data_IF_150781100513
#
_entry.id   IF_150781100513
#
_cell.length_a   1.000
_cell.length_b   1.000
_cell.length_c   1.000
_cell.angle_alpha   90.00
_cell.angle_beta   90.00
_cell.angle_gamma   90.00
#
_symmetry.space_group_name_H-M   'P 1'
#
loop_
_entity.id
_entity.type
_entity.pdbx_description
1 polymer ?
#
# COMPACT_ATOMS: atom_id res chain seq x y z
N UNK A 1 -21.98 -15.32 -67.90
CA UNK A 1 -21.25 -16.66 -67.90
C UNK A 1 -19.95 -16.65 -67.61
N UNK A 2 -19.81 -17.14 -66.06
CA UNK A 2 -18.48 -17.42 -65.54
C UNK A 2 -17.13 -16.44 -65.61
N UNK A 3 -16.18 -16.27 -64.48
CA UNK A 3 -15.84 -16.96 -63.20
C UNK A 3 -14.70 -16.48 -62.65
N UNK A 4 -15.03 -15.89 -61.14
CA UNK A 4 -13.65 -16.55 -61.00
C UNK A 4 -12.30 -15.42 -60.65
N UNK A 5 -12.94 -13.78 -59.89
CA UNK A 5 -12.03 -13.38 -58.90
C UNK A 5 -12.18 -13.47 -57.44
N UNK A 6 -11.09 -13.60 -56.47
CA UNK A 6 -10.89 -12.90 -55.73
C UNK A 6 -11.38 -14.58 -54.36
N UNK A 7 -10.17 -14.67 -54.01
CA UNK A 7 -9.37 -15.20 -53.03
C UNK A 7 -9.45 -14.16 -52.42
N UNK A 8 -10.22 -14.60 -50.83
CA UNK A 8 -10.05 -13.89 -49.69
C UNK A 8 -10.57 -14.97 -48.49
N UNK A 9 -9.85 -15.51 -47.67
CA UNK A 9 -9.73 -16.05 -46.52
C UNK A 9 -10.78 -15.17 -45.49
N UNK A 10 -11.65 -15.68 -44.50
CA UNK A 10 -12.00 -15.45 -43.87
C UNK A 10 -11.59 -14.88 -42.39
N UNK A 11 -11.41 -13.82 -42.23
CA UNK A 11 -10.40 -13.17 -40.82
C UNK A 11 -11.02 -13.56 -39.36
N UNK A 12 -9.66 -14.65 -38.68
CA UNK A 12 -9.45 -15.21 -37.70
C UNK A 12 -9.35 -13.71 -36.35
N UNK A 13 -10.50 -13.10 -36.71
CA UNK A 13 -10.74 -11.97 -35.48
C UNK A 13 -11.51 -12.20 -34.10
N UNK A 14 -12.18 -13.35 -34.32
CA UNK A 14 -12.88 -13.70 -32.70
C UNK A 14 -12.10 -13.67 -31.67
N UNK A 15 -11.14 -13.20 -31.48
CA UNK A 15 -10.56 -12.81 -29.97
C UNK A 15 -10.35 -11.99 -29.07
N UNK A 16 -11.51 -12.03 -28.02
CA UNK A 16 -11.13 -11.42 -26.57
C UNK A 16 -11.59 -9.44 -26.78
N UNK A 17 -12.70 -9.36 -27.43
CA UNK A 17 -13.56 -7.89 -26.57
C UNK A 17 -14.00 -8.60 -25.53
N UNK A 18 -13.14 -8.56 -24.69
CA UNK A 18 -13.27 -8.67 -22.96
C UNK A 18 -13.50 -7.34 -22.83
N UNK A 19 -15.04 -7.22 -22.31
CA UNK A 19 -15.20 -5.40 -22.00
C UNK A 19 -14.29 -4.57 -21.91
N UNK A 20 -13.84 -3.39 -22.27
CA UNK A 20 -12.76 -2.59 -21.76
C UNK A 20 -13.15 -1.88 -20.58
N UNK A 21 -14.15 -2.39 -19.91
CA UNK A 21 -14.33 -1.60 -18.34
C UNK A 21 -13.86 -2.61 -17.23
N UNK A 22 -12.75 -3.54 -18.01
CA UNK A 22 -12.16 -3.56 -16.26
C UNK A 22 -10.76 -3.47 -16.46
N UNK A 23 -9.87 -2.90 -17.21
CA UNK A 23 -8.90 -2.34 -17.57
C UNK A 23 -9.05 -0.42 -17.06
N UNK A 24 -10.05 -0.42 -17.65
CA UNK A 24 -10.22 1.20 -17.55
C UNK A 24 -11.37 1.21 -16.11
N UNK A 25 -11.18 1.68 -14.66
CA UNK A 25 -11.90 1.55 -13.96
C UNK A 25 -13.08 2.47 -13.61
N UNK A 26 -13.76 2.53 -14.74
CA UNK A 26 -14.88 3.39 -14.70
C UNK A 26 -15.87 3.26 -13.82
N UNK A 27 -16.10 2.49 -12.76
CA UNK A 27 -16.67 2.22 -11.73
C UNK A 27 -16.25 2.51 -10.29
N UNK A 28 -14.92 3.14 -10.24
CA UNK A 28 -14.22 3.05 -8.73
C UNK A 28 -15.31 3.70 -8.17
N UNK A 29 -15.97 5.15 -8.48
CA UNK A 29 -16.95 6.19 -7.59
C UNK A 29 -18.26 5.57 -7.38
N UNK A 30 -18.83 4.56 -8.25
CA UNK A 30 -20.11 4.00 -8.26
C UNK A 30 -19.91 2.90 -7.11
N UNK A 31 -20.43 3.09 -5.92
CA UNK A 31 -21.09 2.49 -4.64
C UNK A 31 -21.32 0.90 -5.12
N UNK A 32 -20.32 0.11 -4.94
CA UNK A 32 -20.94 -1.48 -4.23
C UNK A 32 -22.51 -1.51 -3.98
N UNK A 33 -23.15 -2.57 -4.74
CA UNK A 33 -24.53 -2.77 -3.15
C UNK A 33 -24.08 -3.26 -2.33
N UNK A 34 -24.51 -2.62 -1.19
CA UNK A 34 -23.71 -2.97 0.30
C UNK A 34 -22.90 -2.28 0.80
N UNK A 35 -21.72 -1.31 -0.34
CA UNK A 35 -20.69 -0.66 0.47
C UNK A 35 -21.30 0.82 1.44
N UNK A 36 -21.01 0.70 2.59
CA UNK A 36 -21.67 1.85 3.86
C UNK A 36 -20.92 2.98 3.66
N UNK A 37 -21.46 4.01 2.67
CA UNK A 37 -20.59 5.33 2.36
C UNK A 37 -20.88 5.99 3.66
N UNK A 38 -21.31 5.63 4.88
CA UNK A 38 -21.57 6.30 6.30
C UNK A 38 -20.90 5.70 7.16
N UNK A 39 -19.82 4.89 7.01
CA UNK A 39 -18.78 3.86 7.90
C UNK A 39 -17.58 4.99 7.88
N UNK A 40 -17.46 5.97 7.51
CA UNK A 40 -16.42 7.33 7.41
C UNK A 40 -16.53 7.64 8.73
N UNK A 41 -15.96 7.85 10.25
CA UNK A 41 -15.60 8.65 11.11
C UNK A 41 -15.40 10.26 10.87
N UNK A 42 -16.50 10.72 11.57
CA UNK A 42 -16.85 12.26 11.09
C UNK A 42 -15.50 12.54 11.71
N UNK A 43 -14.40 13.18 10.81
CA UNK A 43 -13.12 14.00 10.91
C UNK A 43 -13.99 15.46 11.16
N UNK A 44 -13.38 16.30 11.54
CA UNK A 44 -13.64 17.79 11.80
C UNK A 44 -13.08 18.52 10.27
N UNK A 45 -13.59 19.08 9.92
CA UNK A 45 -13.76 20.17 8.48
C UNK A 45 -11.83 20.31 8.74
N UNK A 46 -11.16 21.03 9.76
CA UNK A 46 -10.21 21.58 9.99
C UNK A 46 -9.25 19.81 9.97
N UNK A 47 -9.54 19.04 10.00
CA UNK A 47 -8.61 17.89 10.45
C UNK A 47 -8.29 17.09 8.63
N UNK A 48 -9.53 17.34 8.25
CA UNK A 48 -9.65 17.14 6.55
C UNK A 48 -8.53 18.08 5.70
N UNK A 49 -8.97 19.28 6.22
CA UNK A 49 -7.66 19.98 5.54
C UNK A 49 -6.08 20.26 5.62
N UNK A 50 -6.07 20.12 7.11
CA UNK A 50 -4.75 19.82 8.02
C UNK A 50 -4.33 18.10 6.94
N UNK A 51 -5.40 17.66 7.02
CA UNK A 51 -4.87 16.07 6.44
C UNK A 51 -4.38 16.05 4.92
N UNK A 52 -5.40 17.01 4.00
CA UNK A 52 -5.52 17.32 2.64
C UNK A 52 -3.81 17.96 2.64
N UNK A 53 -3.90 19.04 2.79
CA UNK A 53 -2.37 19.42 3.00
C UNK A 53 -0.91 19.08 3.20
N UNK A 54 -1.38 18.08 4.38
CA UNK A 54 -0.09 17.18 4.45
C UNK A 54 0.02 16.02 3.80
N UNK A 55 -1.30 15.82 2.43
CA UNK A 55 -1.10 14.81 1.63
C UNK A 55 -0.56 15.59 0.22
N UNK A 56 -1.08 16.56 -0.16
CA UNK A 56 -0.65 17.64 -0.89
C UNK A 56 1.24 17.67 -1.27
N UNK A 57 1.45 18.49 0.39
CA UNK A 57 2.64 18.41 0.71
C UNK A 57 3.73 17.16 0.77
N UNK A 58 3.42 15.81 0.45
CA UNK A 58 3.56 14.83 0.30
C UNK A 58 4.04 14.61 -0.99
N UNK A 59 2.77 14.70 -2.36
CA UNK A 59 2.59 14.22 -3.80
C UNK A 59 3.27 15.34 -4.41
N UNK A 60 3.39 16.57 -4.16
CA UNK A 60 4.51 17.66 -4.42
C UNK A 60 5.82 17.32 -5.43
N UNK A 61 5.46 17.41 -6.83
CA UNK A 61 6.94 17.22 -7.64
C UNK A 61 8.17 18.37 -7.26
N UNK A 62 7.70 19.21 -6.02
CA UNK A 62 8.44 20.48 -6.18
C UNK A 62 9.78 19.52 -5.41
N UNK A 63 11.17 19.48 -5.88
CA UNK A 63 12.03 18.50 -4.85
C UNK A 63 12.79 18.96 -3.97
N UNK A 64 12.55 20.40 -3.36
CA UNK A 64 12.81 20.45 -2.34
C UNK A 64 11.73 19.87 -1.10
N UNK A 65 10.55 20.52 -1.06
CA UNK A 65 9.53 20.55 0.02
C UNK A 65 9.54 18.43 0.17
N UNK A 66 8.50 17.91 -1.17
CA UNK A 66 7.92 16.46 -1.49
C UNK A 66 9.09 15.84 -0.88
N UNK A 67 10.79 15.30 -1.38
CA UNK A 67 11.65 15.02 -0.81
C UNK A 67 12.00 14.46 0.70
N UNK A 68 12.17 16.16 1.13
CA UNK A 68 12.70 16.63 2.25
C UNK A 68 11.14 15.71 3.74
N UNK A 69 10.14 15.98 2.97
CA UNK A 69 9.50 14.95 3.91
C UNK A 69 8.99 13.44 4.00
N UNK A 70 9.13 12.65 2.36
CA UNK A 70 9.44 11.36 2.02
C UNK A 70 10.65 10.64 3.24
N UNK A 71 11.95 11.34 2.91
CA UNK A 71 13.20 11.10 3.41
C UNK A 71 13.12 10.87 4.92
N UNK A 72 12.64 12.05 5.73
CA UNK A 72 12.11 12.69 7.17
C UNK A 72 11.55 10.94 7.59
N UNK A 73 9.98 11.17 7.03
CA UNK A 73 9.36 9.76 6.93
C UNK A 73 9.75 8.08 7.08
N UNK A 74 10.85 8.47 6.11
CA UNK A 74 11.44 7.05 5.98
C UNK A 74 12.56 6.72 7.00
N UNK A 75 13.09 8.00 7.08
CA UNK A 75 13.94 7.70 8.40
C UNK A 75 13.79 7.36 10.08
N UNK A 76 12.38 8.22 10.13
CA UNK A 76 11.46 7.62 11.61
C UNK A 76 11.26 6.45 11.17
N UNK A 77 10.11 5.60 10.40
CA UNK A 77 10.18 4.11 10.23
C UNK A 77 11.41 3.55 10.13
N UNK A 78 12.50 3.89 9.84
CA UNK A 78 13.75 2.82 9.69
C UNK A 78 14.03 2.49 11.21
N UNK A 79 14.27 4.24 12.18
CA UNK A 79 14.86 4.37 13.31
C UNK A 79 13.69 3.62 14.40
N UNK A 80 12.33 3.59 13.92
CA UNK A 80 11.44 2.41 15.07
C UNK A 80 11.57 1.22 14.79
N UNK A 81 11.50 0.30 13.42
CA UNK A 81 12.30 -0.84 13.05
C UNK A 81 13.39 -1.37 14.12
N UNK A 82 14.51 -0.39 13.57
CA UNK A 82 16.00 -0.88 14.60
C UNK A 82 15.83 -0.87 15.60
N UNK A 83 15.28 0.14 16.14
CA UNK A 83 15.04 0.30 17.81
C UNK A 83 14.13 -0.84 18.37
N UNK A 84 12.84 -1.48 17.85
CA UNK A 84 12.21 -2.31 18.04
C UNK A 84 13.18 -4.08 17.85
N UNK A 85 13.50 -4.08 16.65
CA UNK A 85 14.31 -4.92 16.43
C UNK A 85 15.80 -5.40 17.32
N UNK A 86 16.55 -4.53 17.89
CA UNK A 86 17.40 -4.37 18.81
C UNK A 86 17.13 -4.80 19.97
N UNK A 87 15.62 -4.19 20.53
CA UNK A 87 14.97 -4.65 21.48
C UNK A 87 14.66 -6.21 21.78
N UNK A 88 13.84 -6.34 20.65
CA UNK A 88 13.68 -7.77 20.46
C UNK A 88 14.59 -9.03 20.66
N UNK A 89 16.09 -8.69 20.04
CA UNK A 89 16.91 -9.56 20.19
C UNK A 89 17.68 -9.55 21.48
N UNK A 90 17.82 -8.44 21.97
CA UNK A 90 18.18 -8.38 23.36
C UNK A 90 17.31 -8.92 24.49
N UNK A 91 15.81 -8.98 24.53
CA UNK A 91 14.95 -9.89 25.38
C UNK A 91 14.93 -11.32 24.75
N UNK A 92 15.26 -11.65 23.61
CA UNK A 92 15.53 -13.27 23.11
C UNK A 92 17.08 -13.71 23.72
N UNK A 93 17.65 -13.11 23.41
CA UNK A 93 19.40 -13.66 23.69
C UNK A 93 19.36 -13.47 25.21
N UNK A 94 19.50 -11.97 25.34
CA UNK A 94 20.18 -11.66 26.62
C UNK A 94 18.97 -11.41 28.31
N UNK A 95 17.94 -12.14 27.86
CA UNK A 95 16.68 -12.57 28.58
C UNK A 95 16.24 -11.06 29.46
N UNK A 96 16.76 -9.64 28.86
CA UNK A 96 16.59 -8.80 28.88
C UNK A 96 14.76 -8.24 29.33
N UNK A 97 14.74 -7.65 30.32
CA UNK A 97 13.46 -7.21 30.67
C UNK A 97 13.50 -5.35 30.20
N UNK A 98 12.88 -4.98 29.36
CA UNK A 98 13.05 -3.93 29.00
C UNK A 98 11.88 -3.25 28.85
N UNK A 99 11.91 -2.34 29.81
CA UNK A 99 10.47 -1.22 30.64
C UNK A 99 10.39 -0.04 29.25
N UNK A 100 11.39 0.49 28.62
CA UNK A 100 11.27 2.03 27.83
C UNK A 100 10.80 1.18 26.57
N UNK A 101 11.30 0.37 25.79
CA UNK A 101 10.72 0.00 24.48
C UNK A 101 10.07 -1.34 24.34
N UNK A 102 8.39 -1.07 24.38
CA UNK A 102 7.86 -2.58 23.91
C UNK A 102 7.47 -3.18 22.80
N UNK A 103 8.19 -4.46 22.88
CA UNK A 103 8.23 -5.30 21.35
C UNK A 103 6.71 -5.71 21.66
N UNK A 104 6.54 -5.64 20.33
CA UNK A 104 5.09 -7.15 20.08
C UNK A 104 5.65 -8.35 20.17
N UNK A 105 4.77 -9.10 20.46
CA UNK A 105 4.79 -10.64 20.71
C UNK A 105 5.00 -10.94 19.10
N UNK A 106 4.65 -10.57 18.26
CA UNK A 106 5.22 -11.25 16.89
C UNK A 106 6.44 -10.96 16.70
N UNK A 107 6.99 -10.07 16.82
CA UNK A 107 8.56 -9.35 16.77
C UNK A 107 9.79 -10.29 17.59
N UNK A 108 8.88 -10.51 18.58
CA UNK A 108 10.00 -11.41 19.43
C UNK A 108 9.73 -13.12 19.14
N UNK A 109 8.27 -13.43 18.95
CA UNK A 109 8.71 -14.94 18.31
C UNK A 109 9.22 -15.20 16.58
N UNK A 110 9.19 -13.63 15.55
CA UNK A 110 10.34 -13.71 14.65
C UNK A 110 11.17 -14.23 15.05
N UNK A 111 11.79 -13.25 16.03
CA UNK A 111 13.39 -13.39 16.51
C UNK A 111 14.30 -14.75 16.98
N UNK A 112 13.08 -14.98 18.00
CA UNK A 112 12.82 -16.50 18.38
C UNK A 112 13.51 -17.67 17.27
N UNK A 113 12.66 -17.41 16.69
CA UNK A 113 12.54 -18.78 15.39
C UNK A 113 13.58 -18.12 14.37
N UNK A 114 14.14 -17.00 14.54
CA UNK A 114 15.94 -16.99 13.85
C UNK A 114 16.97 -17.38 14.76
N UNK A 115 16.81 -17.26 15.92
CA UNK A 115 17.75 -17.75 16.57
C UNK A 115 17.93 -18.96 17.11
N UNK A 116 16.80 -19.74 16.87
CA UNK A 116 16.52 -21.09 17.37
C UNK A 116 16.11 -21.11 19.04
N UNK A 117 16.04 -20.28 19.31
CA UNK A 117 15.46 -20.39 21.17
C UNK A 117 13.83 -20.29 21.07
N UNK A 118 13.09 -21.37 21.72
CA UNK A 118 12.28 -21.65 22.16
C UNK A 118 11.38 -20.57 23.01
#
# INVERSE_FOLDING_TARGET
FGSSRDIFQPDSTRLFASMVQGSVALNKNKQQKGGRKNAMPKVSKVDMLNKKKKRELSQDQDITKGILVKANKAGRKMKQRTEANVAARAQVVGHARLSVVKTTAQLVSKTKSKFGVA
#
